data_IF_988607630143
#
_entry.id   IF_988607630143
#
_cell.length_a   1.000
_cell.length_b   1.000
_cell.length_c   1.000
_cell.angle_alpha   90.00
_cell.angle_beta   90.00
_cell.angle_gamma   90.00
#
_symmetry.space_group_name_H-M   'P 1'
#
loop_
_entity.id
_entity.type
_entity.pdbx_description
1 polymer ?
#
# COMPACT_ATOMS: atom_id res chain seq x y z
N UNK A 1 -2.82 -8.33 -15.26
CA UNK A 1 -2.37 -9.16 -13.81
C UNK A 1 -1.26 -9.26 -13.78
N UNK A 2 -0.32 -8.47 -12.86
CA UNK A 2 0.89 -9.13 -12.46
C UNK A 2 1.13 -10.42 -12.00
N UNK A 3 2.16 -11.53 -12.12
CA UNK A 3 2.46 -12.70 -11.03
C UNK A 3 2.89 -12.07 -9.97
N UNK A 4 3.27 -10.70 -9.86
CA UNK A 4 3.80 -10.20 -8.65
C UNK A 4 2.54 -9.91 -7.65
N UNK A 5 1.78 -9.22 -7.65
CA UNK A 5 0.66 -9.31 -7.06
C UNK A 5 -0.66 -10.21 -6.35
N UNK A 6 -0.18 -11.64 -7.43
CA UNK A 6 -0.41 -12.33 -6.76
C UNK A 6 -0.48 -12.89 -5.69
N UNK A 7 0.50 -13.50 -5.45
CA UNK A 7 1.17 -13.90 -4.01
C UNK A 7 0.16 -13.26 -2.71
N UNK A 8 0.20 -12.03 -2.79
CA UNK A 8 0.15 -11.19 -1.08
C UNK A 8 -1.15 -10.10 -1.66
N UNK A 9 -1.52 -9.96 -2.81
CA UNK A 9 -2.54 -8.62 -2.87
C UNK A 9 -3.96 -9.57 -2.94
N UNK A 10 -3.72 -9.69 -4.09
CA UNK A 10 -5.14 -10.81 -5.14
C UNK A 10 -5.50 -12.54 -3.77
N UNK A 11 -4.46 -12.60 -3.11
CA UNK A 11 -4.41 -13.88 -2.29
C UNK A 11 -3.97 -14.07 -0.80
N UNK A 12 -4.61 -14.77 0.22
CA UNK A 12 -4.11 -14.68 1.56
C UNK A 12 -2.63 -15.09 1.33
N UNK A 13 -1.64 -14.01 1.63
CA UNK A 13 0.16 -14.33 2.14
C UNK A 13 0.51 -15.13 3.43
N UNK A 14 -0.52 -15.86 3.78
CA UNK A 14 -0.39 -16.72 5.29
C UNK A 14 -0.79 -15.84 6.34
N UNK A 15 -0.44 -16.78 7.48
CA UNK A 15 -0.54 -16.41 8.63
C UNK A 15 0.77 -16.14 10.03
N UNK A 16 2.13 -16.55 8.91
CA UNK A 16 3.55 -16.45 9.39
C UNK A 16 3.74 -15.72 9.56
N UNK A 17 4.61 -14.15 10.30
CA UNK A 17 5.22 -12.57 10.52
C UNK A 17 6.18 -13.00 8.76
N UNK A 18 7.29 -13.93 9.16
CA UNK A 18 8.17 -13.77 8.52
C UNK A 18 8.03 -14.14 6.79
N UNK A 19 6.97 -15.11 6.72
CA UNK A 19 6.51 -15.39 5.32
C UNK A 19 5.83 -14.36 4.55
N UNK A 20 4.98 -13.19 5.08
CA UNK A 20 4.46 -12.69 4.52
C UNK A 20 5.12 -11.24 4.39
N UNK A 21 6.23 -11.19 5.16
CA UNK A 21 6.79 -9.93 4.46
C UNK A 21 8.27 -10.77 3.73
N UNK A 22 8.68 -11.51 3.74
CA UNK A 22 9.61 -12.45 2.60
C UNK A 22 8.78 -12.62 1.31
N UNK A 23 7.40 -12.90 1.39
CA UNK A 23 7.15 -13.02 -0.19
C UNK A 23 6.64 -11.82 -0.55
N UNK A 24 6.10 -10.80 0.15
CA UNK A 24 5.99 -9.46 -0.33
C UNK A 24 7.42 -8.92 -0.96
N UNK A 25 8.25 -8.59 0.34
CA UNK A 25 9.95 -8.20 -0.26
C UNK A 25 10.08 -9.35 -1.52
N UNK A 26 10.15 -10.46 -1.46
CA UNK A 26 10.35 -11.31 -3.10
C UNK A 26 9.69 -10.68 -4.22
N UNK A 27 8.47 -10.28 -4.32
CA UNK A 27 7.66 -9.69 -4.87
C UNK A 27 8.01 -8.42 -5.30
N UNK A 28 8.56 -7.81 -4.94
CA UNK A 28 8.87 -6.40 -4.86
C UNK A 28 10.26 -6.26 -5.28
N UNK A 29 11.53 -6.95 -4.93
CA UNK A 29 12.25 -7.33 -5.48
C UNK A 29 12.52 -7.82 -6.81
N UNK A 30 11.48 -9.03 -7.26
CA UNK A 30 11.70 -9.54 -8.71
C UNK A 30 10.86 -8.99 -9.55
N UNK A 31 10.55 -7.27 -9.50
CA UNK A 31 9.77 -6.74 -10.07
C UNK A 31 10.99 -5.52 -9.99
N UNK A 32 11.87 -4.80 -9.24
CA UNK A 32 12.98 -3.93 -9.36
C UNK A 32 12.73 -3.43 -8.05
N UNK A 33 12.23 -3.24 -7.16
CA UNK A 33 12.57 -2.51 -6.07
C UNK A 33 13.40 -2.67 -4.98
N UNK A 34 14.74 -3.11 -5.66
CA UNK A 34 15.63 -3.82 -4.94
C UNK A 34 15.85 -3.17 -3.67
N UNK A 35 16.10 -1.81 -3.10
CA UNK A 35 15.93 -1.12 -1.72
C UNK A 35 14.81 -1.22 -1.21
N UNK A 36 13.73 -1.48 -1.07
CA UNK A 36 12.71 -2.20 0.07
C UNK A 36 12.79 -2.61 0.99
N UNK A 37 12.89 -2.78 1.79
CA UNK A 37 12.76 -3.27 3.25
C UNK A 37 11.66 -3.19 3.71
N UNK A 38 10.75 -4.28 4.31
CA UNK A 38 9.55 -4.62 5.34
C UNK A 38 9.40 -5.66 6.01
N UNK A 39 8.80 -5.44 7.29
CA UNK A 39 8.83 -6.20 8.39
C UNK A 39 7.42 -6.10 8.78
N UNK A 40 6.78 -7.27 9.25
CA UNK A 40 5.38 -7.57 9.80
C UNK A 40 5.54 -7.38 11.16
N UNK A 41 3.61 -6.49 11.02
CA UNK A 41 3.65 -6.20 11.74
C UNK A 41 1.67 -6.85 12.71
N UNK A 42 1.59 -7.09 11.34
CA UNK A 42 0.42 -7.62 11.55
C UNK A 42 -0.10 -8.84 10.57
N UNK A 43 -0.49 -10.00 10.84
CA UNK A 43 -0.49 -11.22 10.24
C UNK A 43 -1.62 -11.87 9.91
N UNK A 44 -2.66 -11.07 10.02
CA UNK A 44 -4.54 -11.17 9.33
C UNK A 44 -4.63 -9.82 9.12
N UNK A 45 -5.58 -10.15 8.10
CA UNK A 45 -5.98 -9.32 7.37
C UNK A 45 -7.00 -8.30 8.18
N UNK A 46 -6.98 -6.81 8.21
CA UNK A 46 -5.78 -6.29 6.98
C UNK A 46 -4.05 -6.35 7.32
N UNK A 47 -3.68 -6.66 6.56
CA UNK A 47 -2.20 -6.93 6.55
C UNK A 47 -1.53 -5.88 6.96
N UNK A 48 -0.48 -5.76 7.61
CA UNK A 48 0.41 -4.48 7.66
C UNK A 48 1.69 -4.65 8.16
N UNK A 49 2.25 -4.04 6.70
CA UNK A 49 4.11 -4.13 6.84
C UNK A 49 4.78 -2.58 7.16
N UNK A 50 5.87 -2.84 8.07
CA UNK A 50 6.34 -1.30 8.17
C UNK A 50 8.23 -1.49 7.68
N UNK A 51 8.24 -0.41 6.60
CA UNK A 51 10.31 -0.71 6.72
C UNK A 51 10.70 0.79 5.83
N UNK A 52 11.62 0.57 5.49
CA UNK A 52 12.30 1.59 4.16
C UNK A 52 12.22 1.38 2.98
N UNK A 53 12.05 2.80 2.24
CA UNK A 53 12.26 2.89 0.82
C UNK A 53 13.35 3.78 0.39
N UNK A 54 14.19 4.49 0.11
CA UNK A 54 14.64 5.42 -0.68
C UNK A 54 15.22 6.54 0.47
N UNK A 55 15.28 6.34 1.83
CA UNK A 55 15.93 7.25 2.95
C UNK A 55 14.32 7.94 3.26
N UNK A 56 13.02 7.32 3.21
CA UNK A 56 11.91 7.25 3.80
C UNK A 56 11.44 5.76 4.71
N UNK A 57 10.78 6.31 5.80
CA UNK A 57 9.59 5.34 6.26
C UNK A 57 8.32 4.81 5.54
N UNK A 58 8.03 3.50 5.08
CA UNK A 58 6.76 3.15 4.61
C UNK A 58 6.28 2.47 5.68
N UNK A 59 4.60 2.82 5.41
CA UNK A 59 3.88 1.53 5.75
C UNK A 59 3.17 1.07 4.34
N UNK A 60 3.39 -0.49 4.83
CA UNK A 60 2.20 -1.00 3.96
C UNK A 60 0.62 -1.37 3.93
N UNK A 61 -0.16 -1.51 4.23
CA UNK A 61 -1.67 -1.80 4.54
C UNK A 61 -2.25 -2.24 3.59
N UNK A 62 -3.15 -3.62 4.02
CA UNK A 62 -3.80 -4.23 2.79
C UNK A 62 -4.77 -5.27 3.42
N UNK A 63 -5.83 -5.10 2.66
CA UNK A 63 -7.27 -6.46 2.64
C UNK A 63 -7.01 -7.22 1.66
N UNK A 64 -6.95 -8.20 1.28
CA UNK A 64 -6.51 -9.41 0.05
C UNK A 64 -7.88 -8.91 -1.14
N UNK A 65 -7.52 -8.80 -2.06
CA UNK A 65 -8.30 -8.66 -3.44
C UNK A 65 -9.48 -7.04 -2.61
N UNK A 66 -8.72 -6.36 -2.24
CA UNK A 66 -10.04 -5.02 -1.55
C UNK A 66 -8.69 -3.83 -1.86
N UNK A 67 -8.62 -3.78 -1.58
CA UNK A 67 -7.42 -2.56 -1.56
C UNK A 67 -6.12 -3.01 -0.95
N UNK A 68 -5.58 -1.57 -0.87
CA UNK A 68 -3.81 -1.81 -0.69
C UNK A 68 -3.90 -0.08 -0.15
N UNK A 69 -3.06 0.53 1.27
CA UNK A 69 -2.66 1.51 1.73
C UNK A 69 -1.42 1.73 1.47
N UNK A 70 -0.87 2.96 1.06
CA UNK A 70 0.61 2.94 1.35
C UNK A 70 0.58 4.48 2.05
N UNK A 71 1.61 4.22 3.03
CA UNK A 71 1.71 5.51 3.64
C UNK A 71 3.09 5.84 3.38
N UNK A 72 3.86 6.72 3.71
CA UNK A 72 4.82 7.51 3.91
C UNK A 72 5.16 8.61 4.32
N UNK A 73 6.61 9.04 4.97
CA UNK A 73 6.93 10.50 5.67
C UNK A 73 7.53 11.44 4.44
N UNK A 74 7.54 10.67 3.45
CA UNK A 74 7.40 11.71 2.10
C UNK A 74 7.10 11.59 1.10
N UNK A 75 6.35 12.06 0.19
CA UNK A 75 5.94 11.56 -1.46
C UNK A 75 6.93 10.51 -2.17
N UNK A 76 6.78 9.36 -2.34
CA UNK A 76 7.65 8.72 -3.03
C UNK A 76 7.21 8.08 -4.18
N UNK A 77 6.73 9.58 -5.54
CA UNK A 77 5.93 8.91 -7.08
C UNK A 77 6.58 7.79 -7.59
N UNK A 78 7.77 7.33 -7.18
CA UNK A 78 8.05 6.72 -7.94
C UNK A 78 7.51 4.92 -7.47
N UNK A 79 7.67 4.72 -6.19
CA UNK A 79 7.12 3.49 -5.60
C UNK A 79 5.62 3.32 -5.66
N UNK A 80 5.13 4.57 -5.63
CA UNK A 80 3.55 4.52 -6.11
C UNK A 80 3.27 3.97 -7.72
N UNK A 81 3.77 4.84 -8.35
CA UNK A 81 3.47 4.17 -9.44
C UNK A 81 4.08 2.81 -9.86
N UNK A 82 5.10 2.47 -9.42
CA UNK A 82 5.47 0.82 -9.25
C UNK A 82 4.41 -0.20 -8.65
N UNK A 83 4.14 0.48 -7.49
CA UNK A 83 2.54 -0.56 -7.14
C UNK A 83 2.16 -0.40 -7.78
N UNK A 84 1.10 0.41 -8.47
CA UNK A 84 0.19 0.66 -9.94
C UNK A 84 0.38 -0.12 -10.73
N UNK A 85 1.29 -0.18 -11.33
CA UNK A 85 2.26 -1.31 -12.26
C UNK A 85 2.03 -2.92 -11.55
N UNK A 86 2.55 -2.61 -10.50
CA UNK A 86 2.42 -4.49 -9.95
C UNK A 86 0.87 -5.05 -9.54
N UNK A 87 -0.05 -3.70 -9.12
CA UNK A 87 -1.34 -4.29 -9.31
C UNK A 87 -2.32 -4.01 -10.35
N UNK A 88 -1.88 -3.58 -11.54
CA UNK A 88 -2.57 -3.01 -12.26
C UNK A 88 -3.31 -2.52 -12.92
N UNK A 89 -3.02 -1.41 -11.92
CA UNK A 89 -4.02 -0.80 -11.41
C UNK A 89 -3.75 0.55 -11.22
N UNK A 90 -4.38 2.27 -11.29
CA UNK A 90 -3.99 3.38 -10.77
C UNK A 90 -4.30 3.60 -9.48
N UNK A 91 -3.57 4.30 -8.28
CA UNK A 91 -4.51 4.96 -7.42
C UNK A 91 -5.20 5.56 -7.56
N UNK A 92 -6.66 5.47 -6.55
CA UNK A 92 -7.73 5.60 -6.97
C UNK A 92 -7.75 7.67 -5.77
N UNK A 93 -7.26 6.99 -4.61
CA UNK A 93 -7.45 8.26 -3.59
C UNK A 93 -5.81 8.43 -3.19
N UNK A 94 -5.89 9.70 -3.02
CA UNK A 94 -4.37 10.49 -2.75
C UNK A 94 -4.49 11.83 -1.35
N UNK A 95 -4.01 11.53 0.24
CA UNK A 95 -4.03 12.50 0.86
C UNK A 95 -3.18 12.79 1.70
N UNK A 96 -3.27 13.43 2.68
CA UNK A 96 -2.37 13.38 4.57
C UNK A 96 -2.64 13.30 5.42
N UNK A 97 -2.61 12.29 5.86
CA UNK A 97 -2.98 11.91 7.00
C UNK A 97 -2.22 12.73 8.66
N UNK A 98 -3.04 12.49 9.56
CA UNK A 98 -2.85 13.27 10.77
C UNK A 98 -1.30 13.84 11.22
N UNK A 99 -0.16 12.49 11.09
CA UNK A 99 1.08 12.58 11.10
C UNK A 99 1.92 12.90 10.11
N UNK A 100 1.30 13.87 9.37
CA UNK A 100 1.79 14.18 8.09
C UNK A 100 2.66 13.62 7.16
N UNK A 101 2.06 12.48 7.07
CA UNK A 101 2.71 11.61 6.04
C UNK A 101 1.68 11.31 4.77
N UNK A 102 2.10 11.27 3.66
CA UNK A 102 1.61 10.88 2.08
C UNK A 102 1.00 9.79 2.09
N UNK A 103 -0.18 9.69 1.86
CA UNK A 103 -0.92 8.48 1.75
C UNK A 103 -1.57 8.13 0.20
N UNK A 104 -1.29 6.95 -0.41
CA UNK A 104 -1.80 7.04 -1.44
C UNK A 104 -2.50 5.37 -1.45
N UNK A 105 -3.83 5.05 -1.89
CA UNK A 105 -4.74 4.17 -1.65
C UNK A 105 -4.97 3.51 -3.11
N UNK A 106 -5.01 2.23 -3.01
CA UNK A 106 -5.57 1.33 -4.54
C UNK A 106 -6.91 0.69 -3.96
N UNK A 107 -8.39 1.21 -4.49
CA UNK A 107 -8.85 0.26 -4.14
C UNK A 107 -10.06 0.29 -5.24
N UNK A 108 -10.16 -1.61 -5.28
CA UNK A 108 -10.80 -1.99 -6.37
C UNK A 108 -12.31 -2.07 -6.37
N UNK A 109 -12.91 -1.51 -4.89
CA UNK A 109 -14.26 -1.55 -5.11
C UNK A 109 -14.81 -1.15 -3.96
N UNK A 110 -16.13 -0.02 -3.61
CA UNK A 110 -16.14 0.88 -2.78
C UNK A 110 -15.83 1.76 -2.31
N UNK A 111 -14.85 2.43 -3.02
CA UNK A 111 -13.76 3.77 -2.87
C UNK A 111 -14.83 4.89 -2.69
N UNK A 112 -15.97 5.03 -3.19
CA UNK A 112 -16.97 6.66 -2.92
C UNK A 112 -17.22 6.55 -1.39
N UNK A 113 -17.32 5.36 -0.67
CA UNK A 113 -17.67 5.45 0.58
C UNK A 113 -16.44 5.86 1.14
N UNK A 114 -14.85 5.70 0.95
CA UNK A 114 -13.81 5.70 1.14
C UNK A 114 -13.56 6.88 1.43
N UNK A 115 -13.94 7.68 -0.18
CA UNK A 115 -13.48 9.07 -0.12
C UNK A 115 -14.73 10.15 0.63
N UNK A 116 -15.98 9.80 1.09
CA UNK A 116 -16.76 10.11 1.21
C UNK A 116 -16.32 10.45 2.99
N UNK A 117 -15.47 9.43 3.69
CA UNK A 117 -14.76 9.50 4.67
C UNK A 117 -13.68 10.40 5.12
N UNK A 118 -13.01 10.21 3.98
CA UNK A 118 -11.41 11.15 4.00
C UNK A 118 -12.02 12.49 4.03
N UNK A 119 -12.35 12.70 2.82
CA UNK A 119 -13.79 14.61 2.73
C UNK A 119 -14.36 15.47 3.69
N UNK A 120 -14.75 14.33 4.74
CA UNK A 120 -15.11 14.90 5.98
C UNK A 120 -15.37 14.50 7.26
N UNK A 121 -13.55 14.21 7.08
CA UNK A 121 -12.56 13.89 8.27
C UNK A 121 -11.51 14.76 8.43
N UNK A 122 -11.22 15.55 9.45
CA UNK A 122 -10.25 17.10 9.83
C UNK A 122 -8.99 16.50 9.63
N UNK A 123 -8.85 14.99 10.13
CA UNK A 123 -7.79 14.56 10.76
C UNK A 123 -7.02 14.27 9.10
N UNK A 124 -7.47 14.36 7.97
CA UNK A 124 -6.78 13.99 6.77
C UNK A 124 -7.02 15.39 5.94
N UNK A 125 -5.87 15.70 5.23
CA UNK A 125 -5.75 17.33 4.37
C UNK A 125 -5.30 16.70 3.25
N UNK A 126 -5.64 17.90 2.59
CA UNK A 126 -5.57 17.38 0.84
C UNK A 126 -6.24 16.39 -0.01
N UNK A 127 -7.22 16.11 0.58
CA UNK A 127 -7.70 14.74 -0.20
C UNK A 127 -7.83 14.73 -1.62
N UNK A 128 -7.08 14.26 -2.49
CA UNK A 128 -7.41 14.24 -3.76
C UNK A 128 -8.00 12.61 -4.40
N UNK A 129 -9.23 12.49 -4.83
CA UNK A 129 -9.63 11.92 -5.85
C UNK A 129 -9.10 11.75 -7.09
N UNK A 130 -8.68 10.41 -7.75
CA UNK A 130 -7.78 10.01 -9.65
C UNK A 130 -8.71 9.44 -9.85
N UNK A 131 -8.86 9.86 -11.10
CA UNK A 131 -9.48 9.16 -12.39
C UNK A 131 -8.78 7.89 -12.60
#
# INVERSE_FOLDING_TARGET
>A
MNTFSQKWFYQNPGDISHNIAETVRQSLWSSGLYSIWLDTVTTSAPYKLIGHHSNASIELEWLPSKWLKLRSEKDIVSLKNHLSWILGFEANLQFTDHMNWQVHEWHLEEFDERWREISGNPMYTSPIRLD
#
